data_IF_512776804931
#
_entry.id   IF_512776804931
#
_cell.length_a   1.000
_cell.length_b   1.000
_cell.length_c   1.000
_cell.angle_alpha   90.00
_cell.angle_beta   90.00
_cell.angle_gamma   90.00
#
_symmetry.space_group_name_H-M   'P 1'
#
loop_
_entity.id
_entity.type
_entity.pdbx_description
1 polymer ?
#
# COMPACT_ATOMS: atom_id res chain seq x y z
N UNK A 1 -5.57 21.12 -18.93
CA UNK A 1 -5.30 19.12 -18.33
C UNK A 1 -5.69 19.48 -17.29
N UNK A 2 -5.69 18.27 -16.92
CA UNK A 2 -6.13 17.95 -15.30
C UNK A 2 -5.27 16.90 -14.89
N UNK A 3 -4.96 16.76 -13.48
CA UNK A 3 -3.94 15.50 -13.27
C UNK A 3 -4.20 15.52 -11.50
N UNK A 4 -2.96 14.77 -10.64
CA UNK A 4 -3.69 14.37 -9.46
C UNK A 4 -3.04 14.90 -8.60
N UNK A 5 -1.62 15.39 -8.66
CA UNK A 5 -0.51 15.80 -8.08
C UNK A 5 0.13 16.71 -8.28
N UNK A 6 0.76 18.02 -7.32
CA UNK A 6 1.36 19.00 -8.06
C UNK A 6 2.30 18.71 -8.40
N UNK A 7 3.12 17.18 -7.91
CA UNK A 7 4.57 17.20 -8.67
C UNK A 7 4.31 16.90 -9.72
N UNK A 8 3.61 16.09 -10.26
CA UNK A 8 2.97 15.63 -11.82
C UNK A 8 2.47 16.47 -12.58
N UNK A 9 1.76 17.74 -11.95
CA UNK A 9 1.35 19.07 -12.76
C UNK A 9 2.80 19.83 -13.12
N UNK A 10 3.65 19.82 -12.16
CA UNK A 10 4.63 20.58 -12.85
C UNK A 10 5.70 19.86 -14.03
N UNK A 11 5.70 18.77 -14.15
CA UNK A 11 5.67 17.67 -15.13
C UNK A 11 5.05 17.93 -16.38
N UNK A 12 4.01 17.89 -16.28
CA UNK A 12 3.07 18.50 -17.65
C UNK A 12 3.12 20.00 -17.77
N UNK A 13 3.32 20.63 -16.92
CA UNK A 13 3.44 22.40 -17.10
C UNK A 13 4.82 22.34 -18.59
N UNK A 14 5.53 21.54 -18.41
CA UNK A 14 6.52 21.49 -19.48
C UNK A 14 6.22 21.48 -21.36
N UNK A 15 5.22 20.87 -21.56
CA UNK A 15 3.95 20.86 -22.48
C UNK A 15 2.70 21.43 -22.53
N UNK A 16 1.88 21.63 -21.20
CA UNK A 16 0.92 22.25 -21.60
C UNK A 16 0.69 23.05 -20.02
N UNK A 17 0.53 24.21 -20.63
CA UNK A 17 0.47 25.46 -18.96
C UNK A 17 -0.35 25.33 -18.44
N UNK A 18 -1.72 24.95 -19.03
CA UNK A 18 -2.96 25.22 -18.47
C UNK A 18 -3.03 23.78 -17.52
N UNK A 19 -2.57 23.74 -16.38
CA UNK A 19 -2.78 22.45 -15.61
C UNK A 19 -3.72 22.89 -14.27
N UNK A 20 -4.45 22.13 -14.05
CA UNK A 20 -5.51 21.98 -12.62
C UNK A 20 -5.13 20.48 -12.18
N UNK A 21 -4.55 20.45 -10.66
CA UNK A 21 -4.38 19.43 -10.29
C UNK A 21 -6.36 19.39 -9.21
N UNK A 22 -6.52 17.89 -9.41
CA UNK A 22 -7.60 17.12 -8.58
C UNK A 22 -6.99 15.80 -7.93
N UNK A 23 -7.04 16.04 -6.58
CA UNK A 23 -6.50 14.75 -6.09
C UNK A 23 -7.48 13.93 -6.36
N UNK A 24 -6.71 12.24 -6.22
CA UNK A 24 -7.77 11.01 -6.20
C UNK A 24 -8.89 11.47 -4.92
N UNK A 25 -10.22 10.87 -5.06
CA UNK A 25 -11.12 10.79 -4.06
C UNK A 25 -11.34 9.46 -3.58
N UNK A 26 -12.14 9.36 -2.59
CA UNK A 26 -12.64 7.95 -1.94
C UNK A 26 -14.19 8.13 -1.70
N UNK A 27 -15.23 7.91 -2.58
CA UNK A 27 -16.80 7.68 -1.97
C UNK A 27 -16.67 7.18 -0.45
N UNK A 28 -16.42 7.46 0.90
CA UNK A 28 -17.04 6.77 1.86
C UNK A 28 -17.99 5.99 2.00
N UNK A 29 -19.48 6.20 1.27
CA UNK A 29 -20.40 5.15 1.31
C UNK A 29 -19.85 3.38 0.51
N UNK A 30 -19.22 3.88 -0.47
CA UNK A 30 -19.10 2.16 -0.80
C UNK A 30 -18.93 1.47 0.42
N UNK A 31 -19.48 -0.21 0.06
CA UNK A 31 -18.98 -1.05 1.08
C UNK A 31 -17.96 -1.55 1.22
N UNK A 32 -16.82 -1.58 0.09
CA UNK A 32 -15.69 -1.53 0.24
C UNK A 32 -14.78 -0.85 0.96
N UNK A 33 -15.20 0.48 1.54
CA UNK A 33 -14.77 1.54 2.43
C UNK A 33 -15.47 1.49 3.95
N UNK A 34 -16.21 0.37 4.21
CA UNK A 34 -16.73 -0.11 5.37
C UNK A 34 -15.57 0.07 6.45
N UNK A 35 -15.62 0.63 7.65
CA UNK A 35 -14.86 0.42 8.40
C UNK A 35 -14.25 -0.30 9.51
N UNK A 36 -15.35 -1.03 9.24
CA UNK A 36 -15.12 -2.54 10.35
C UNK A 36 -14.08 -3.60 10.03
N UNK A 37 -12.88 -3.14 11.12
CA UNK A 37 -12.31 -4.39 10.88
C UNK A 37 -12.68 -5.81 11.70
N UNK A 38 -12.25 -6.91 10.79
CA UNK A 38 -12.49 -7.83 10.78
C UNK A 38 -11.73 -8.18 12.55
N UNK A 39 -11.87 -8.82 13.22
CA UNK A 39 -11.34 -9.97 14.40
C UNK A 39 -9.77 -9.59 13.90
N UNK A 40 -8.81 -9.58 14.91
CA UNK A 40 -7.20 -9.94 15.16
C UNK A 40 -7.37 -10.83 16.07
N UNK A 41 -6.08 -11.18 16.04
CA UNK A 41 -4.87 -12.15 17.06
C UNK A 41 -4.65 -10.50 18.07
N UNK A 42 -3.49 -10.87 19.04
CA UNK A 42 -3.25 -10.13 19.89
C UNK A 42 -1.92 -9.41 18.68
N UNK A 43 -2.06 -9.86 17.57
CA UNK A 43 -0.78 -9.48 16.68
C UNK A 43 -1.04 -8.04 15.84
N UNK A 44 0.00 -7.09 15.82
CA UNK A 44 -0.17 -6.04 14.79
C UNK A 44 -0.48 -6.67 13.52
N UNK A 45 -1.59 -5.91 12.52
CA UNK A 45 -1.70 -6.51 11.46
C UNK A 45 -0.91 -5.59 10.48
N UNK A 46 0.43 -5.90 9.68
CA UNK A 46 0.78 -5.59 9.25
C UNK A 46 0.65 -4.97 7.19
N UNK A 47 -0.24 -4.19 6.69
CA UNK A 47 -0.17 -4.61 5.28
C UNK A 47 0.36 -4.20 4.40
N UNK A 48 0.83 -4.99 3.40
CA UNK A 48 1.04 -4.74 2.17
C UNK A 48 -0.14 -5.08 0.89
N UNK A 49 -0.43 -3.78 0.18
CA UNK A 49 -1.46 -3.97 -0.46
C UNK A 49 -1.09 -3.48 -1.59
N UNK A 50 -0.77 -4.14 -2.91
CA UNK A 50 -0.27 -4.10 -4.34
C UNK A 50 -0.57 -4.97 -5.16
N UNK A 51 -0.21 -4.36 -6.27
CA UNK A 51 -0.48 -4.95 -7.91
C UNK A 51 0.88 -6.40 -8.01
N UNK A 52 1.35 -6.91 -8.82
CA UNK A 52 2.17 -7.38 -9.08
C UNK A 52 3.60 -6.67 -9.38
N UNK A 53 3.60 -5.29 -10.26
CA UNK A 53 4.55 -4.50 -10.12
C UNK A 53 5.57 -3.62 -9.23
N UNK A 54 5.16 -3.89 -8.01
CA UNK A 54 5.63 -3.40 -6.97
C UNK A 54 7.05 -4.03 -6.40
N UNK A 55 7.64 -4.91 -6.75
CA UNK A 55 9.12 -5.56 -6.65
C UNK A 55 10.02 -4.84 -6.21
N UNK A 56 10.50 -3.73 -6.82
CA UNK A 56 11.42 -3.20 -6.60
C UNK A 56 11.49 -1.81 -5.45
N UNK A 57 9.96 -1.71 -5.39
CA UNK A 57 9.08 -1.14 -4.53
C UNK A 57 9.90 -1.94 -2.88
N UNK A 58 9.55 -3.04 -2.90
CA UNK A 58 9.09 -4.18 -2.14
C UNK A 58 10.88 -4.53 -1.44
N UNK A 59 11.59 -4.31 -2.64
CA UNK A 59 13.03 -5.14 -2.12
C UNK A 59 13.78 -4.03 -1.70
N UNK A 60 13.47 -2.90 -0.72
CA UNK A 60 13.47 -1.67 -0.20
C UNK A 60 13.44 -2.75 1.22
N UNK A 61 12.75 -3.47 1.48
CA UNK A 61 12.41 -4.21 2.73
C UNK A 61 13.15 -5.62 3.29
N UNK A 62 13.80 -5.98 2.11
CA UNK A 62 14.91 -6.90 2.16
C UNK A 62 14.98 -7.48 3.36
N UNK A 63 15.19 -8.73 4.29
CA UNK A 63 15.43 -8.57 6.02
C UNK A 63 14.38 -8.06 6.66
N UNK A 64 13.28 -7.42 6.80
CA UNK A 64 12.61 -6.93 7.93
C UNK A 64 12.09 -8.01 8.48
N UNK A 65 11.94 -9.10 8.11
CA UNK A 65 11.31 -10.29 8.50
C UNK A 65 11.93 -11.00 9.73
N UNK A 66 13.49 -9.95 9.57
CA UNK A 66 14.43 -10.90 10.88
C UNK A 66 14.51 -9.31 11.98
N UNK A 67 13.95 -8.67 11.54
CA UNK A 67 13.85 -7.33 12.58
C UNK A 67 12.76 -6.94 13.45
N UNK A 68 11.56 -7.26 12.66
CA UNK A 68 10.50 -7.49 13.37
C UNK A 68 10.18 -8.15 14.64
N UNK A 69 9.50 -8.33 15.27
CA UNK A 69 8.89 -9.20 16.50
C UNK A 69 7.96 -9.77 16.14
N UNK A 70 7.90 -11.36 15.83
CA UNK A 70 6.94 -12.08 14.85
C UNK A 70 6.15 -12.41 15.97
N UNK A 71 6.23 -12.21 17.55
CA UNK A 71 5.31 -12.59 18.73
C UNK A 71 4.08 -11.44 18.62
N UNK A 72 4.50 -9.84 17.93
CA UNK A 72 3.60 -9.10 18.23
C UNK A 72 3.04 -8.42 16.56
N UNK A 73 3.66 -8.86 15.77
CA UNK A 73 3.31 -8.46 14.54
C UNK A 73 3.08 -9.46 13.57
N UNK A 74 2.14 -9.55 12.75
CA UNK A 74 1.62 -10.42 11.57
C UNK A 74 2.10 -9.19 9.98
N UNK A 75 2.80 -10.08 9.38
CA UNK A 75 2.74 -9.47 8.04
C UNK A 75 1.52 -9.74 6.87
N UNK A 76 0.61 -8.62 6.27
CA UNK A 76 -0.58 -9.07 5.88
C UNK A 76 -0.24 -8.88 4.38
N UNK A 77 0.15 -9.79 3.19
CA UNK A 77 0.42 -9.65 2.01
C UNK A 77 -1.08 -9.77 1.03
N UNK A 78 -1.80 -8.32 0.60
CA UNK A 78 -2.65 -8.28 0.10
C UNK A 78 -3.09 -8.20 -1.27
N UNK A 79 -3.12 -8.85 -2.15
CA UNK A 79 -3.19 -9.12 -3.74
C UNK A 79 -3.08 -10.11 -4.24
N UNK A 80 -2.22 -11.12 -3.11
CA UNK A 80 -1.74 -12.41 -3.97
C UNK A 80 -2.50 -12.89 -4.94
N UNK A 81 -1.95 -13.21 -6.60
CA UNK A 81 -2.27 -14.30 -7.73
C UNK A 81 -1.24 -14.44 -8.20
N UNK A 82 -1.43 -16.14 -7.60
CA UNK A 82 -0.67 -17.02 -9.04
C UNK A 82 -1.34 -17.76 -10.01
N UNK A 83 -2.62 -16.86 -10.41
CA UNK A 83 -2.98 -17.33 -11.83
C UNK A 83 -2.18 -16.28 -13.19
N UNK A 84 -2.31 -17.22 -13.96
CA UNK A 84 -1.48 -16.45 -15.19
C UNK A 84 -1.09 -17.26 -16.15
N UNK A 85 -0.35 -16.96 -17.20
CA UNK A 85 -0.11 -17.71 -18.43
C UNK A 85 1.69 -16.89 -18.81
N UNK A 86 2.80 -17.67 -19.33
CA UNK A 86 3.71 -17.35 -19.39
C UNK A 86 3.84 -17.98 -20.96
N UNK A 87 4.06 -16.82 -21.64
CA UNK A 87 4.37 -16.91 -23.21
C UNK A 87 5.87 -17.16 -23.27
N UNK A 88 6.26 -18.53 -23.92
CA UNK A 88 7.68 -18.33 -23.84
C UNK A 88 8.29 -18.31 -25.85
N UNK A 89 9.02 -17.36 -26.06
CA UNK A 89 8.91 -17.48 -27.78
C UNK A 89 10.75 -18.61 -27.83
N UNK A 90 10.59 -19.60 -28.42
CA UNK A 90 11.77 -20.43 -28.93
C UNK A 90 12.58 -19.77 -29.92
N UNK A 91 13.81 -20.63 -29.92
CA UNK A 91 14.31 -19.39 -30.66
C UNK A 91 14.47 -20.50 -32.35
N UNK A 92 13.80 -21.70 -32.30
CA UNK A 92 13.17 -21.86 -33.61
C UNK A 92 11.62 -21.24 -33.86
N UNK A 93 11.30 -20.53 -33.71
CA UNK A 93 9.92 -19.22 -34.01
C UNK A 93 8.74 -19.76 -33.17
N UNK A 94 8.75 -21.00 -32.33
CA UNK A 94 7.81 -21.59 -31.72
C UNK A 94 7.26 -20.68 -30.99
N UNK A 95 6.13 -20.32 -30.34
CA UNK A 95 5.51 -19.73 -29.40
C UNK A 95 4.45 -20.92 -28.74
N UNK A 96 4.76 -21.11 -26.76
CA UNK A 96 4.55 -21.49 -25.86
C UNK A 96 3.25 -21.05 -25.37
N UNK A 97 2.55 -21.14 -24.57
CA UNK A 97 2.16 -21.14 -23.76
C UNK A 97 1.22 -21.73 -22.52
N UNK A 98 2.11 -21.30 -21.34
CA UNK A 98 1.66 -22.11 -20.03
C UNK A 98 1.30 -21.38 -18.64
N UNK A 99 0.61 -21.90 -18.00
CA UNK A 99 0.23 -21.75 -16.55
C UNK A 99 2.03 -20.96 -16.06
N UNK A 100 1.59 -20.05 -15.35
CA UNK A 100 2.94 -19.36 -14.73
C UNK A 100 3.36 -20.57 -13.08
N UNK A 101 3.96 -21.16 -13.23
CA UNK A 101 4.93 -21.46 -12.04
C UNK A 101 4.63 -20.99 -10.82
N UNK A 102 4.05 -21.61 -9.91
CA UNK A 102 4.50 -20.77 -8.40
C UNK A 102 5.86 -19.96 -8.05
N UNK A 103 6.90 -20.65 -8.27
CA UNK A 103 7.94 -20.49 -8.19
C UNK A 103 8.57 -19.06 -9.21
N UNK A 104 7.89 -19.24 -10.36
CA UNK A 104 8.29 -17.87 -11.35
C UNK A 104 7.35 -16.32 -10.69
N UNK A 105 6.34 -16.90 -10.18
CA UNK A 105 5.17 -15.65 -9.36
C UNK A 105 5.86 -14.47 -8.71
N UNK A 106 5.80 -13.50 -8.95
CA UNK A 106 6.31 -12.30 -8.23
C UNK A 106 6.13 -12.20 -7.17
N UNK A 107 4.55 -12.98 -6.77
CA UNK A 107 4.08 -12.73 -5.25
C UNK A 107 4.88 -14.28 -4.35
N UNK A 108 5.54 -14.61 -4.75
CA UNK A 108 6.37 -15.73 -4.16
C UNK A 108 7.63 -14.82 -3.85
N UNK A 109 8.30 -14.03 -4.97
CA UNK A 109 9.28 -12.84 -4.09
C UNK A 109 8.68 -12.02 -3.29
N UNK A 110 7.48 -11.80 -3.16
CA UNK A 110 7.03 -10.88 -2.24
C UNK A 110 6.94 -11.30 -0.95
N UNK A 111 6.72 -12.43 -0.98
CA UNK A 111 6.62 -13.70 0.46
C UNK A 111 7.90 -13.83 1.21
N UNK A 112 8.86 -14.02 -0.29
CA UNK A 112 9.96 -14.30 0.73
C UNK A 112 11.23 -13.18 1.58
N UNK A 113 10.33 -11.91 1.17
CA UNK A 113 10.92 -10.44 1.92
C UNK A 113 9.83 -10.47 3.45
N UNK A 114 8.78 -10.89 3.30
CA UNK A 114 8.48 -10.80 4.65
C UNK A 114 8.45 -12.25 5.17
N UNK A 115 8.67 -12.73 4.72
CA UNK A 115 8.57 -14.66 5.16
C UNK A 115 10.64 -15.24 6.00
N UNK A 116 11.14 -14.01 5.72
CA UNK A 116 12.47 -14.45 5.04
C UNK A 116 12.58 -16.40 4.82
N UNK A 117 12.48 -16.26 3.32
CA UNK A 117 12.08 -17.33 2.66
C UNK A 117 11.59 -18.99 2.76
N UNK A 118 10.95 -18.95 4.91
CA UNK A 118 10.44 -20.03 5.81
C UNK A 118 9.46 -20.18 4.64
N UNK A 119 8.48 -19.68 3.73
CA UNK A 119 7.30 -20.47 3.36
C UNK A 119 7.50 -20.75 1.93
N UNK A 120 8.57 -20.25 1.17
CA UNK A 120 9.02 -20.88 0.04
C UNK A 120 9.79 -21.94 0.29
N UNK A 121 10.60 -22.57 0.97
CA UNK A 121 11.48 -23.60 1.35
C UNK A 121 11.22 -24.63 1.85
N UNK A 122 9.62 -24.61 2.70
CA UNK A 122 9.28 -25.96 3.37
C UNK A 122 8.41 -26.39 2.79
N UNK A 123 7.88 -27.99 2.66
CA UNK A 123 7.45 -29.12 2.26
C UNK A 123 5.99 -28.57 2.27
N UNK A 124 5.64 -27.67 3.62
CA UNK A 124 4.18 -27.37 4.30
C UNK A 124 3.50 -26.07 2.71
N UNK A 125 4.95 -25.38 2.47
CA UNK A 125 4.18 -24.40 1.18
C UNK A 125 3.67 -24.78 0.28
N UNK A 126 4.27 -26.05 -0.74
CA UNK A 126 4.13 -26.62 -1.69
C UNK A 126 2.65 -27.35 -1.57
N UNK A 127 2.17 -28.07 -0.75
CA UNK A 127 1.32 -28.16 0.04
C UNK A 127 -0.07 -27.18 0.34
N UNK A 128 0.87 -26.41 1.08
CA UNK A 128 -0.48 -24.72 0.73
C UNK A 128 -0.87 -24.18 -0.90
N UNK A 129 0.16 -24.16 -1.57
CA UNK A 129 -0.03 -23.71 -3.05
C UNK A 129 -0.92 -24.60 -3.42
N UNK A 130 -0.62 -25.64 -3.41
CA UNK A 130 -2.03 -26.89 -4.06
C UNK A 130 -3.37 -26.56 -3.63
N UNK A 131 -3.11 -26.59 -2.40
CA UNK A 131 -4.69 -26.68 -1.76
C UNK A 131 -4.85 -25.32 -1.63
N UNK A 132 -4.14 -23.97 -1.84
CA UNK A 132 -4.81 -22.61 -2.03
C UNK A 132 -4.89 -22.26 -3.01
N UNK A 133 -4.63 -22.95 -4.78
CA UNK A 133 -4.28 -21.97 -5.69
C UNK A 133 -5.66 -21.49 -6.36
N UNK A 134 -6.88 -21.86 -5.75
CA UNK A 134 -7.94 -21.44 -5.87
C UNK A 134 -9.11 -19.61 -5.44
N UNK A 135 -8.12 -19.28 -5.19
CA UNK A 135 -7.86 -17.96 -4.61
C UNK A 135 -9.00 -17.71 -3.06
N UNK A 136 -8.57 -18.76 -2.11
CA UNK A 136 -8.72 -18.85 -0.65
C UNK A 136 -7.70 -17.80 0.26
N UNK A 137 -8.35 -16.93 1.09
CA UNK A 137 -7.15 -16.75 1.70
C UNK A 137 -6.90 -17.31 3.18
N UNK A 138 -5.60 -16.64 3.52
CA UNK A 138 -4.86 -17.73 4.28
C UNK A 138 -5.84 -17.85 5.80
N UNK A 139 -5.97 -19.12 6.81
CA UNK A 139 -6.72 -18.58 7.93
C UNK A 139 -6.50 -17.21 8.87
N UNK A 140 -7.29 -17.31 9.76
CA UNK A 140 -7.56 -16.10 10.10
C UNK A 140 -6.30 -16.91 11.67
N UNK A 141 -4.93 -16.59 11.85
CA UNK A 141 -3.89 -17.20 12.62
C UNK A 141 -3.04 -16.46 13.15
N UNK A 142 -2.64 -16.81 14.24
CA UNK A 142 -1.72 -16.04 15.10
C UNK A 142 -0.09 -16.22 14.09
N UNK A 143 0.41 -16.92 13.06
CA UNK A 143 1.65 -16.97 11.93
C UNK A 143 1.52 -15.42 11.93
N UNK A 144 3.33 -15.34 11.90
CA UNK A 144 3.77 -14.35 11.58
C UNK A 144 3.89 -13.42 10.23
N UNK A 145 2.97 -13.94 8.96
CA UNK A 145 2.62 -13.91 7.75
C UNK A 145 1.68 -14.52 7.40
N UNK A 146 0.53 -13.63 6.52
CA UNK A 146 -0.51 -13.92 6.07
C UNK A 146 -0.78 -13.34 4.82
N UNK A 147 -1.51 -14.77 4.06
CA UNK A 147 -2.13 -14.13 2.21
C UNK A 147 -3.24 -13.82 1.92
N UNK A 148 -3.78 -12.63 1.38
CA UNK A 148 -4.78 -12.65 1.24
C UNK A 148 -4.86 -12.96 -0.71
N UNK A 149 -5.64 -13.28 -1.15
CA UNK A 149 -5.93 -12.98 -2.55
C UNK A 149 -6.49 -12.15 -3.10
N UNK A 150 -5.93 -11.46 -4.27
CA UNK A 150 -6.13 -10.70 -4.86
C UNK A 150 -7.79 -10.45 -5.09
N UNK A 151 -8.25 -9.14 -5.21
CA UNK A 151 -9.88 -9.02 -5.20
C UNK A 151 -10.41 -8.10 -6.17
N UNK A 152 -11.58 -8.60 -6.73
CA UNK A 152 -12.32 -7.43 -7.73
C UNK A 152 -12.06 -5.96 -8.03
N UNK A 153 -11.99 -4.79 -8.38
CA UNK A 153 -11.75 -3.49 -8.51
C UNK A 153 -12.92 -2.72 -7.44
N UNK A 154 -14.11 -3.31 -7.38
CA UNK A 154 -15.38 -3.00 -6.56
C UNK A 154 -15.00 -3.53 -4.84
N UNK A 155 -14.25 -4.44 -4.92
CA UNK A 155 -13.94 -5.25 -3.23
C UNK A 155 -12.33 -5.27 -2.91
N UNK A 156 -11.50 -4.25 -3.43
CA UNK A 156 -10.26 -4.64 -3.00
C UNK A 156 -9.91 -4.14 -1.48
N UNK A 157 -10.51 -2.86 -1.69
CA UNK A 157 -10.35 -2.09 -0.16
C UNK A 157 -10.83 -2.56 0.96
N UNK A 158 -11.64 -3.92 0.54
CA UNK A 158 -11.84 -4.70 1.46
C UNK A 158 -10.65 -5.15 2.52
N UNK A 159 -9.33 -5.31 1.85
CA UNK A 159 -8.20 -5.82 2.36
C UNK A 159 -7.65 -5.02 3.54
N UNK A 160 -8.12 -3.52 3.63
CA UNK A 160 -8.14 -2.72 4.78
C UNK A 160 -8.53 -3.38 6.01
N UNK A 161 -10.03 -3.86 5.86
CA UNK A 161 -10.36 -4.59 7.16
C UNK A 161 -9.72 -5.89 7.98
N UNK A 162 -8.24 -6.14 7.21
CA UNK A 162 -7.81 -6.87 7.82
C UNK A 162 -5.96 -6.63 8.33
N UNK A 163 -5.94 -4.69 8.14
CA UNK A 163 -4.72 -4.26 8.20
C UNK A 163 -5.22 -3.32 9.58
N UNK A 164 -3.99 -3.21 10.05
CA UNK A 164 -4.04 -2.02 11.23
C UNK A 164 -2.90 -1.15 10.87
N UNK A 165 -1.44 -1.11 10.29
CA UNK A 165 -0.85 -0.58 9.57
C UNK A 165 -0.48 -0.91 8.42
N UNK A 166 -0.76 0.00 7.47
CA UNK A 166 -0.22 0.00 5.79
C UNK A 166 1.44 0.41 5.54
N UNK A 167 2.23 -0.23 4.85
CA UNK A 167 3.46 -0.32 4.65
C UNK A 167 3.57 0.21 3.62
N UNK A 168 4.26 1.65 2.85
CA UNK A 168 4.42 1.75 1.04
C UNK A 168 5.43 2.01 0.82
N UNK A 169 6.74 1.18 0.85
CA UNK A 169 7.72 1.97 0.24
C UNK A 169 7.76 2.06 -1.14
N UNK A 170 8.48 3.11 -1.77
CA UNK A 170 9.09 3.74 -2.83
C UNK A 170 9.93 3.85 -2.87
N UNK A 171 10.36 3.33 -3.93
CA UNK A 171 11.92 3.69 -4.77
C UNK A 171 12.01 4.94 -5.23
N UNK A 172 13.39 5.64 -5.25
CA UNK A 172 13.44 6.58 -5.48
C UNK A 172 13.58 6.54 -7.46
N UNK A 173 12.90 6.86 -7.91
CA UNK A 173 12.95 7.51 -9.44
C UNK A 173 11.87 8.02 -9.99
N UNK A 174 11.64 8.55 -11.24
CA UNK A 174 10.99 9.68 -11.75
C UNK A 174 9.84 9.07 -11.82
N UNK A 175 9.25 8.23 -12.75
CA UNK A 175 8.52 7.39 -12.62
C UNK A 175 7.56 7.73 -11.33
N UNK A 176 8.07 6.93 -10.35
CA UNK A 176 7.43 6.60 -8.74
C UNK A 176 7.40 8.08 -8.15
N UNK A 177 8.22 9.57 -8.59
CA UNK A 177 8.35 10.57 -7.73
C UNK A 177 6.69 11.31 -8.12
N UNK A 178 5.87 11.10 -9.50
CA UNK A 178 4.44 11.20 -9.98
C UNK A 178 3.57 10.55 -9.76
N UNK A 179 3.88 9.56 -8.91
CA UNK A 179 2.45 8.76 -8.74
C UNK A 179 1.52 9.59 -7.74
N UNK A 180 0.36 9.33 -7.20
CA UNK A 180 -0.35 9.82 -6.55
C UNK A 180 -0.81 9.17 -5.05
N UNK A 181 -1.06 10.45 -4.21
CA UNK A 181 -1.38 9.82 -2.83
C UNK A 181 -2.54 8.71 -2.42
N UNK A 182 -3.09 8.23 -3.56
CA UNK A 182 -4.00 7.51 -3.35
C UNK A 182 -4.05 6.42 -2.39
N UNK A 183 -2.77 5.50 -1.58
CA UNK A 183 -2.95 4.42 -0.95
C UNK A 183 -2.67 5.48 1.21
N UNK A 184 -2.58 6.88 0.67
CA UNK A 184 -2.71 7.15 2.24
C UNK A 184 -3.94 7.50 2.08
N UNK A 185 -4.84 8.39 1.29
CA UNK A 185 -6.42 8.36 1.24
C UNK A 185 -6.72 7.46 1.50
N UNK A 186 -6.69 6.05 1.10
CA UNK A 186 -7.39 4.95 1.41
C UNK A 186 -7.15 4.62 2.77
N UNK A 187 -6.04 4.65 3.53
CA UNK A 187 -5.40 4.45 4.68
C UNK A 187 -6.41 4.80 5.94
N UNK A 188 -6.43 6.18 5.27
CA UNK A 188 -7.34 7.40 6.02
C UNK A 188 -8.87 6.80 6.14
N UNK A 189 -9.34 7.08 5.36
CA UNK A 189 -10.84 6.53 5.10
C UNK A 189 -11.00 4.89 5.98
N UNK A 190 -10.18 4.07 5.74
CA UNK A 190 -9.88 2.99 6.71
C UNK A 190 -9.66 2.95 7.99
N UNK A 191 -9.13 4.02 8.51
CA UNK A 191 -8.87 4.00 9.76
C UNK A 191 -7.28 3.02 10.05
N UNK A 192 -6.48 3.11 9.09
CA UNK A 192 -5.32 2.72 9.25
C UNK A 192 -4.38 3.20 9.56
N UNK A 193 -2.98 3.30 9.76
CA UNK A 193 -1.78 3.84 10.42
C UNK A 193 -1.20 3.60 9.17
N UNK A 194 -0.10 5.06 8.72
CA UNK A 194 0.49 5.02 7.37
C UNK A 194 1.82 5.01 7.69
N UNK A 195 2.97 4.08 7.04
CA UNK A 195 3.98 3.84 7.16
C UNK A 195 4.45 4.07 5.56
N UNK A 196 5.07 5.26 5.05
CA UNK A 196 5.81 5.38 3.72
C UNK A 196 6.69 5.74 3.68
N UNK A 197 7.54 5.90 2.24
CA UNK A 197 8.34 6.36 2.03
C UNK A 197 8.51 8.13 1.92
N UNK A 198 9.39 8.83 2.08
CA UNK A 198 9.77 9.75 2.85
C UNK A 198 9.78 10.00 1.31
N UNK A 199 9.16 10.44 0.10
CA UNK A 199 9.49 10.45 -1.38
C UNK A 199 8.24 10.70 -2.23
N UNK A 200 8.22 11.33 -3.16
CA UNK A 200 7.07 11.49 -4.09
C UNK A 200 6.07 12.14 -3.74
N UNK A 201 4.71 11.90 -4.17
CA UNK A 201 3.83 11.65 -3.61
C UNK A 201 3.11 11.88 -1.91
N UNK A 202 3.72 11.14 -1.16
CA UNK A 202 3.99 11.03 0.46
C UNK A 202 4.62 12.50 0.97
N UNK A 203 5.36 13.29 0.15
CA UNK A 203 5.70 14.17 0.71
C UNK A 203 4.73 15.89 0.93
N UNK A 204 3.79 15.52 0.04
CA UNK A 204 3.26 16.79 -0.21
C UNK A 204 2.35 17.00 1.17
N UNK A 205 1.58 16.45 1.29
CA UNK A 205 0.63 16.64 2.42
C UNK A 205 0.82 16.12 3.99
N UNK A 206 1.74 14.60 3.89
CA UNK A 206 1.48 14.10 5.39
C UNK A 206 2.26 14.91 6.08
N UNK A 207 2.53 14.67 7.35
CA UNK A 207 3.06 15.41 8.56
C UNK A 207 3.23 13.85 9.61
N UNK A 208 4.97 13.99 9.35
CA UNK A 208 5.55 13.11 10.25
C UNK A 208 5.41 12.93 11.88
N UNK A 209 4.60 12.26 12.05
CA UNK A 209 5.00 11.48 13.61
C UNK A 209 5.96 11.56 14.52
N UNK A 210 6.75 10.79 14.12
CA UNK A 210 8.74 10.84 14.52
C UNK A 210 9.01 12.31 13.79
N UNK A 211 9.61 13.14 14.23
CA UNK A 211 10.36 14.49 13.56
C UNK A 211 11.52 14.15 13.57
N UNK A 212 12.50 14.97 13.36
CA UNK A 212 14.15 14.40 13.07
C UNK A 212 14.58 14.66 14.38
N UNK A 213 15.20 13.95 14.79
CA UNK A 213 16.08 13.98 16.08
C UNK A 213 14.66 12.96 17.37
N UNK A 214 14.06 12.72 16.76
CA UNK A 214 12.98 11.65 17.67
C UNK A 214 12.09 12.03 18.21
N UNK A 215 11.63 13.73 18.02
CA UNK A 215 10.85 14.09 18.75
C UNK A 215 9.26 13.81 18.19
N UNK A 216 8.43 13.63 19.19
CA UNK A 216 7.33 13.25 18.85
C UNK A 216 5.93 14.40 18.47
N UNK A 217 5.77 14.47 17.02
CA UNK A 217 4.31 15.56 17.15
C UNK A 217 3.19 14.50 16.90
N UNK A 218 2.57 15.66 17.83
CA UNK A 218 0.93 14.73 18.54
C UNK A 218 0.27 15.11 17.22
N UNK A 219 0.48 16.03 16.26
CA UNK A 219 -0.33 16.60 14.99
C UNK A 219 0.02 15.28 13.85
N UNK A 220 0.91 14.43 13.90
CA UNK A 220 1.42 13.68 13.07
C UNK A 220 0.34 12.90 12.22
N UNK A 221 0.32 12.66 10.88
CA UNK A 221 -0.93 11.47 10.49
C UNK A 221 0.49 10.51 9.58
N UNK A 222 1.11 10.22 9.80
CA UNK A 222 2.19 9.24 9.48
C UNK A 222 3.27 9.51 10.06
N UNK A 223 4.52 7.72 9.67
CA UNK A 223 5.62 7.56 10.03
C UNK A 223 6.44 7.48 8.59
N UNK A 224 7.06 8.98 8.38
CA UNK A 224 8.02 8.81 7.27
C UNK A 224 9.07 8.06 7.02
N UNK A 225 9.92 7.47 6.78
CA UNK A 225 10.93 6.54 6.18
C UNK A 225 11.74 7.01 5.20
N UNK A 226 12.78 7.66 5.93
CA UNK A 226 14.00 8.60 4.91
C UNK A 226 15.03 7.48 4.00
N UNK A 227 14.86 8.29 2.61
CA UNK A 227 15.26 7.16 1.71
C UNK A 227 16.71 6.79 2.10
N UNK A 228 17.32 7.56 2.81
CA UNK A 228 18.52 7.12 2.74
C UNK A 228 18.62 5.66 4.19
N UNK A 229 17.70 5.60 4.32
CA UNK A 229 17.25 4.39 5.26
C UNK A 229 16.95 3.24 5.22
N UNK A 230 17.78 1.71 5.60
CA UNK A 230 17.08 0.58 5.40
C UNK A 230 15.80 0.12 5.56
N UNK A 231 15.60 -0.89 5.82
CA UNK A 231 14.39 -1.84 6.09
C UNK A 231 14.62 -1.70 7.99
N UNK A 232 16.06 -1.57 8.26
CA UNK A 232 16.21 -1.22 10.13
C UNK A 232 14.64 -0.25 10.52
N UNK A 233 14.91 1.39 9.70
CA UNK A 233 14.02 2.30 9.89
C UNK A 233 12.58 2.10 10.13
N UNK A 234 12.25 0.84 8.71
CA UNK A 234 10.56 0.57 8.45
C UNK A 234 10.09 -0.49 9.89
N UNK A 235 11.49 -1.62 9.87
CA UNK A 235 10.83 -2.50 11.52
C UNK A 235 11.04 -1.93 12.45
N UNK A 236 11.65 -0.98 12.91
CA UNK A 236 11.81 0.45 14.14
C UNK A 236 10.10 0.94 14.48
N UNK A 237 9.48 1.06 12.86
CA UNK A 237 8.34 2.13 13.36
C UNK A 237 7.34 0.89 13.48
N UNK A 238 8.01 0.29 12.57
CA UNK A 238 6.62 -1.27 12.66
C UNK A 238 6.38 -1.46 14.69
N UNK A 239 7.51 -1.99 14.92
CA UNK A 239 8.06 -2.99 16.20
C UNK A 239 7.42 -1.26 17.30
N UNK A 240 7.36 -0.20 16.87
CA UNK A 240 7.36 1.11 18.11
C UNK A 240 5.42 0.94 17.82
N UNK A 241 4.57 0.58 17.34
CA UNK A 241 3.36 0.86 16.75
C UNK A 241 2.96 -0.57 17.94
N UNK A 242 4.03 -1.71 17.27
CA UNK A 242 3.45 -2.52 17.97
C UNK A 242 3.26 -2.89 19.27
N UNK A 243 4.34 -1.75 19.99
CA UNK A 243 4.10 -1.84 21.51
C UNK A 243 3.35 -0.61 21.97
N UNK A 244 3.06 0.04 21.29
CA UNK A 244 2.08 1.28 21.67
C UNK A 244 0.90 2.02 20.99
N UNK A 245 -0.36 1.15 21.58
CA UNK A 245 -1.31 1.28 21.09
C UNK A 245 -1.93 2.26 20.87
N UNK A 246 -1.69 3.55 21.92
CA UNK A 246 -2.06 4.56 21.63
C UNK A 246 -1.49 5.74 20.65
N UNK A 247 -0.15 5.40 20.37
CA UNK A 247 0.34 5.71 19.13
C UNK A 247 0.08 5.49 18.22
N UNK A 248 -0.57 4.37 18.24
CA UNK A 248 -0.94 3.90 16.66
C UNK A 248 -2.83 4.21 16.44
N UNK A 249 -3.41 4.53 17.30
CA UNK A 249 -4.45 4.81 17.51
C UNK A 249 -4.74 6.63 16.80
N UNK A 250 -3.57 6.82 17.90
CA UNK A 250 -3.83 8.29 17.24
C UNK A 250 -2.67 8.94 15.98
N UNK A 251 -2.29 8.01 15.02
CA UNK A 251 -2.26 8.03 13.71
C UNK A 251 -3.07 7.62 12.74
N UNK A 252 -4.11 6.36 13.56
CA UNK A 252 -5.53 6.69 12.45
C UNK A 252 -5.78 7.61 12.39
N UNK A 253 -6.53 7.64 13.59
CA UNK A 253 -7.31 9.10 13.95
C UNK A 253 -6.95 10.68 13.18
N UNK A 254 -5.44 10.74 13.57
CA UNK A 254 -5.17 11.97 12.71
C UNK A 254 -5.60 11.83 11.06
N UNK A 255 -4.66 10.28 10.65
CA UNK A 255 -4.87 10.06 9.65
C UNK A 255 -6.25 10.59 8.36
N UNK A 256 -7.34 9.63 9.48
CA UNK A 256 -8.55 9.92 9.11
C UNK A 256 -8.80 11.12 9.45
N UNK A 257 -8.78 12.44 10.41
CA UNK A 257 -8.87 13.53 10.18
C UNK A 257 -9.11 14.08 9.05
N UNK A 258 -7.67 14.05 8.84
CA UNK A 258 -6.52 14.97 7.72
C UNK A 258 -7.56 14.39 6.42
N UNK A 259 -7.66 13.24 5.74
CA UNK A 259 -8.53 13.03 4.39
C UNK A 259 -10.13 13.19 4.52
N UNK A 260 -11.06 13.04 5.84
CA UNK A 260 -12.53 12.65 5.28
C UNK A 260 -13.36 13.82 4.56
N UNK A 261 -12.67 15.10 5.01
CA UNK A 261 -12.98 16.12 3.85
C UNK A 261 -12.26 16.64 3.16
N UNK A 262 -11.12 16.47 3.16
CA UNK A 262 -10.50 16.79 1.98
C UNK A 262 -10.43 16.10 0.39
N UNK A 263 -10.78 15.06 0.85
CA UNK A 263 -10.12 13.72 -0.46
C UNK A 263 -11.97 12.97 -0.18
N UNK A 264 -13.08 13.50 -0.16
CA UNK A 264 -13.95 12.70 -0.61
C UNK A 264 -14.76 12.91 -2.04
N UNK A 265 -15.24 11.84 -2.47
CA UNK A 265 -15.78 11.99 -3.85
C UNK A 265 -16.32 12.87 -4.04
N UNK A 266 -17.61 13.27 -3.35
CA UNK A 266 -18.71 14.45 -3.32
C UNK A 266 -18.08 16.14 -3.52
N UNK A 267 -16.67 16.35 -2.32
CA UNK A 267 -16.39 17.37 -2.23
C UNK A 267 -15.22 17.64 -3.72
N UNK A 268 -14.30 16.82 -4.06
CA UNK A 268 -13.30 16.70 -5.53
C UNK A 268 -14.55 16.61 -6.75
N UNK A 269 -15.70 16.13 -6.80
CA UNK A 269 -16.48 16.33 -8.16
C UNK A 269 -17.10 18.04 -7.88
N UNK A 270 -17.35 18.19 -6.84
CA UNK A 270 -18.06 20.02 -6.67
C UNK A 270 -16.96 21.10 -7.42
N UNK A 271 -15.58 20.40 -6.63
CA UNK A 271 -14.35 21.69 -6.99
C UNK A 271 -14.55 21.13 -8.74
N UNK A 272 -14.25 19.80 -9.68
CA UNK A 272 -14.41 19.95 -10.46
C UNK A 272 -15.29 20.15 -11.74
N UNK A 273 -16.52 20.51 -11.10
CA UNK A 273 -17.57 21.00 -11.77
C UNK A 273 -17.66 22.63 -11.83
N UNK A 274 -16.86 23.40 -10.91
CA UNK A 274 -17.30 24.65 -10.37
C UNK A 274 -16.07 24.87 -11.91
N UNK A 275 -14.71 24.16 -11.61
CA UNK A 275 -13.63 24.54 -12.58
C UNK A 275 -14.08 24.32 -13.78
N UNK A 276 -14.85 23.39 -14.36
CA UNK A 276 -15.52 23.19 -15.66
C UNK A 276 -16.44 24.25 -16.54
N UNK A 277 -17.52 24.39 -15.26
CA UNK A 277 -18.13 26.01 -15.60
C UNK A 277 -17.61 27.42 -16.12
N UNK A 278 -16.26 27.13 -14.83
CA UNK A 278 -15.32 28.85 -15.11
C UNK A 278 -14.81 28.57 -16.10
N UNK A 279 -14.10 27.56 -17.29
CA UNK A 279 -13.69 27.43 -18.52
C UNK A 279 -14.71 27.71 -19.46
N UNK A 280 -16.05 26.51 -19.47
CA UNK A 280 -16.90 26.81 -20.40
C UNK A 280 -17.56 28.84 -20.77
N UNK A 281 -17.67 29.50 -19.15
CA UNK A 281 -18.78 30.83 -19.28
C UNK A 281 -17.62 31.76 -19.59
N UNK A 282 -16.03 31.34 -19.94
CA UNK A 282 -15.13 32.41 -20.50
C UNK A 282 -15.50 32.70 -21.97
N UNK A 283 -15.65 31.91 -22.72
CA UNK A 283 -16.21 32.34 -24.03
C UNK A 283 -17.76 33.82 -24.00
#
# INVERSE_FOLDING_TARGET
>A
MTTTTPIFADVIKQHNKNVKVFPNAINPEEKQYAVAKNPRTDKLRVGIICGSSHLKDLELLSGIATQVNKDKVQFVLCGFDTRGTRTIYKDNGEVETRPIYPQESVWCDYEKIFTDNYRTISPEHKDFLMKYMAGVDDPFTNEPYRRMWTRHINDYATHYQNVDVLIAPLKENDFNKVKSELKEIECGFTHTAFIGQNFGAYTINLVPMIEKGGKINEEGTALLVDSSKNHKQWAKYINKLADDADMLKKLQDNLYNFVKDRYSLAEICKQRVEFYKSIVNKE
#
